data_IF_388406922409
#
_entry.id   IF_388406922409
#
_cell.length_a   1.000
_cell.length_b   1.000
_cell.length_c   1.000
_cell.angle_alpha   90.00
_cell.angle_beta   90.00
_cell.angle_gamma   90.00
#
_symmetry.space_group_name_H-M   'P 1'
#
loop_
_entity.id
_entity.type
_entity.pdbx_description
1 polymer ?
#
# COMPACT_ATOMS: atom_id res chain seq x y z
N UNK A 1 -19.68 11.20 30.49
CA UNK A 1 -20.08 11.89 29.30
C UNK A 1 -20.26 11.44 28.13
N UNK A 2 -21.27 11.81 27.78
CA UNK A 2 -22.30 11.29 26.76
C UNK A 2 -21.47 11.57 25.36
N UNK A 3 -21.28 10.27 24.52
CA UNK A 3 -19.99 10.15 23.58
C UNK A 3 -20.66 10.74 22.22
N UNK A 4 -22.10 10.88 21.92
CA UNK A 4 -22.74 11.50 20.98
C UNK A 4 -22.25 12.66 20.03
N UNK A 5 -21.23 13.58 20.38
CA UNK A 5 -20.24 14.26 19.75
C UNK A 5 -18.99 13.33 18.76
N UNK A 6 -18.86 12.46 19.31
CA UNK A 6 -18.00 11.58 18.30
C UNK A 6 -18.66 11.32 16.95
N UNK A 7 -20.10 11.10 16.77
CA UNK A 7 -20.56 10.36 15.55
C UNK A 7 -20.67 11.38 14.78
N UNK A 8 -20.47 12.87 15.01
CA UNK A 8 -20.21 13.57 13.49
C UNK A 8 -18.91 13.98 13.41
N UNK A 9 -17.77 13.48 13.79
CA UNK A 9 -17.05 14.00 13.35
C UNK A 9 -16.28 12.21 12.47
N UNK A 10 -16.26 10.81 13.20
CA UNK A 10 -16.08 10.14 12.31
C UNK A 10 -16.33 9.35 11.19
N UNK A 11 -16.20 9.58 10.11
CA UNK A 11 -16.70 9.52 8.84
C UNK A 11 -16.51 7.91 8.09
N UNK A 12 -15.47 7.56 7.86
CA UNK A 12 -15.10 6.17 7.94
C UNK A 12 -13.15 6.00 7.69
N UNK A 13 -12.78 5.04 6.79
CA UNK A 13 -11.27 4.96 6.74
C UNK A 13 -10.67 5.67 4.99
N UNK A 14 -9.31 5.46 5.01
CA UNK A 14 -8.94 5.90 3.88
C UNK A 14 -8.43 7.44 4.17
N UNK A 15 -7.88 7.84 2.87
CA UNK A 15 -6.69 9.04 2.86
C UNK A 15 -7.64 9.96 1.76
N UNK A 16 -8.59 10.59 2.16
CA UNK A 16 -9.74 11.44 0.79
C UNK A 16 -8.94 12.34 0.44
N UNK A 17 -7.38 12.98 0.56
CA UNK A 17 -6.98 13.77 -0.20
C UNK A 17 -6.73 12.79 -1.61
N UNK A 18 -6.20 11.94 -1.51
CA UNK A 18 -5.65 10.94 -2.45
C UNK A 18 -6.79 10.04 -3.08
N UNK A 19 -7.69 9.70 -2.31
CA UNK A 19 -8.72 8.79 -3.07
C UNK A 19 -9.64 9.14 -3.90
N UNK A 20 -9.38 8.60 -5.30
CA UNK A 20 -10.65 8.70 -6.36
C UNK A 20 -11.79 8.05 -6.17
N UNK A 21 -11.43 6.99 -5.38
CA UNK A 21 -13.20 6.39 -5.70
C UNK A 21 -13.69 5.84 -4.26
N UNK A 22 -14.86 6.79 -3.77
CA UNK A 22 -15.66 6.25 -2.33
C UNK A 22 -16.42 5.56 -2.34
N UNK A 23 -16.52 4.25 -1.91
CA UNK A 23 -17.17 3.13 -1.13
C UNK A 23 -17.74 3.85 -0.07
N UNK A 24 -19.43 3.89 -0.48
CA UNK A 24 -20.33 4.63 0.43
C UNK A 24 -21.42 3.76 0.99
N UNK A 25 -21.62 3.09 2.38
CA UNK A 25 -22.34 2.12 3.03
C UNK A 25 -22.83 2.84 4.43
N UNK A 26 -23.85 1.82 4.31
CA UNK A 26 -24.53 1.90 6.09
C UNK A 26 -24.07 0.87 6.97
N UNK A 27 -23.06 0.35 6.70
CA UNK A 27 -22.44 -0.64 7.62
C UNK A 27 -22.25 -0.50 9.51
N UNK A 28 -22.49 -0.86 10.14
CA UNK A 28 -22.01 -0.91 11.53
C UNK A 28 -20.34 -1.82 10.61
N UNK A 29 -19.51 -0.79 10.80
CA UNK A 29 -17.96 -1.06 11.04
C UNK A 29 -17.42 -2.31 11.88
N UNK A 30 -17.92 -1.66 12.83
CA UNK A 30 -17.21 -2.16 14.42
C UNK A 30 -18.23 -1.81 15.55
N UNK A 31 -18.26 -2.83 16.43
CA UNK A 31 -19.29 -2.21 17.66
C UNK A 31 -18.31 -1.21 18.54
N UNK A 32 -19.34 -0.14 18.62
CA UNK A 32 -18.77 0.78 19.49
C UNK A 32 -18.66 0.62 20.95
N UNK A 33 -17.12 0.07 21.47
CA UNK A 33 -17.23 -0.23 22.84
C UNK A 33 -16.79 0.82 23.73
N UNK A 34 -16.57 0.98 24.90
CA UNK A 34 -15.85 2.50 25.86
C UNK A 34 -13.93 1.80 26.05
N UNK A 35 -13.74 0.66 25.48
CA UNK A 35 -12.55 0.48 25.13
C UNK A 35 -12.02 1.19 23.79
N UNK A 36 -12.68 0.88 22.81
CA UNK A 36 -12.82 1.44 21.09
C UNK A 36 -12.47 3.22 21.50
N UNK A 37 -13.66 3.74 22.12
CA UNK A 37 -14.02 5.42 21.81
C UNK A 37 -12.95 5.75 22.94
N UNK A 38 -12.34 5.13 23.89
CA UNK A 38 -10.85 5.38 24.62
C UNK A 38 -9.72 5.76 24.16
N UNK A 39 -9.43 4.38 23.43
CA UNK A 39 -8.51 4.43 21.82
C UNK A 39 -8.77 5.75 21.07
N UNK A 40 -9.26 5.84 20.30
CA UNK A 40 -9.66 6.82 19.66
C UNK A 40 -9.14 8.36 20.41
N UNK A 41 -9.46 8.74 21.64
CA UNK A 41 -9.78 9.96 22.23
C UNK A 41 -7.89 10.11 22.73
N UNK A 42 -7.39 9.04 23.22
CA UNK A 42 -5.94 9.17 23.51
C UNK A 42 -4.85 8.77 22.64
N UNK A 43 -5.23 8.77 21.20
CA UNK A 43 -4.82 8.48 20.19
C UNK A 43 -4.62 9.93 19.04
N UNK A 44 -5.43 10.52 19.12
CA UNK A 44 -5.32 11.55 18.04
C UNK A 44 -6.38 12.74 18.92
N UNK A 45 -5.55 14.09 19.53
CA UNK A 45 -5.96 15.19 20.12
C UNK A 45 -7.05 16.06 18.82
N UNK A 46 -6.81 15.82 17.44
CA UNK A 46 -7.56 16.62 16.47
C UNK A 46 -8.11 16.13 16.01
N UNK A 47 -9.48 16.67 14.94
CA UNK A 47 -10.83 15.69 14.46
C UNK A 47 -10.31 14.75 13.51
N UNK A 48 -10.84 14.01 13.93
CA UNK A 48 -11.34 12.84 12.94
C UNK A 48 -12.18 13.07 11.90
N UNK A 49 -11.64 12.70 11.00
CA UNK A 49 -13.04 12.35 9.49
C UNK A 49 -12.62 11.17 8.75
N UNK A 50 -11.59 10.91 7.90
CA UNK A 50 -11.34 9.34 7.86
C UNK A 50 -9.92 9.22 8.52
N UNK A 51 -10.10 7.60 8.57
CA UNK A 51 -8.39 7.08 9.48
C UNK A 51 -7.87 6.11 8.36
N UNK A 52 -7.05 6.36 7.66
CA UNK A 52 -6.01 5.62 6.99
C UNK A 52 -5.84 4.03 7.67
N UNK A 53 -6.16 3.09 7.43
CA UNK A 53 -6.20 1.79 7.39
C UNK A 53 -4.37 0.91 7.51
N UNK A 54 -4.18 0.53 8.96
CA UNK A 54 -2.72 0.21 9.06
C UNK A 54 -2.82 -0.94 8.16
N UNK A 55 -1.35 -0.75 7.16
CA UNK A 55 -1.01 -1.61 6.73
C UNK A 55 -0.82 -3.62 6.86
N UNK A 56 -1.92 -4.14 6.22
CA UNK A 56 -1.40 -5.53 7.12
C UNK A 56 -2.61 -5.93 8.10
N UNK A 57 -3.39 -4.97 8.56
CA UNK A 57 -4.58 -4.72 9.59
C UNK A 57 -5.90 -5.66 8.78
N UNK A 58 -6.27 -5.54 7.80
CA UNK A 58 -7.34 -6.25 7.04
C UNK A 58 -7.47 -7.78 7.46
N UNK A 59 -5.54 -8.07 6.82
CA UNK A 59 -5.64 -9.90 6.94
C UNK A 59 -5.38 -10.04 8.84
N UNK A 60 -4.93 -9.33 8.95
CA UNK A 60 -4.90 -9.75 10.71
C UNK A 60 -6.47 -9.89 11.37
N UNK A 61 -7.20 -8.78 10.61
CA UNK A 61 -8.44 -8.89 11.44
C UNK A 61 -9.56 -10.28 10.46
N UNK A 62 -9.12 -10.70 9.70
CA UNK A 62 -9.45 -11.76 8.92
C UNK A 62 -8.90 -12.77 9.38
N UNK A 63 -7.54 -12.93 9.93
CA UNK A 63 -7.57 -14.13 10.78
C UNK A 63 -8.11 -13.98 12.05
N UNK A 64 -8.39 -13.26 12.63
CA UNK A 64 -9.24 -12.68 14.44
C UNK A 64 -10.67 -13.24 14.18
N UNK A 65 -11.30 -12.59 12.90
CA UNK A 65 -12.88 -12.98 12.62
C UNK A 65 -13.14 -13.59 11.16
N UNK A 66 -12.52 -14.43 10.72
CA UNK A 66 -12.91 -15.24 10.13
C UNK A 66 -13.14 -14.60 8.13
N UNK A 67 -13.11 -15.17 7.04
CA UNK A 67 -13.53 -14.53 6.10
C UNK A 67 -14.91 -14.17 6.16
N UNK A 68 -15.57 -13.73 6.56
CA UNK A 68 -16.85 -13.04 6.64
C UNK A 68 -16.61 -11.59 6.70
N UNK A 69 -15.45 -11.27 7.96
CA UNK A 69 -15.11 -10.18 7.79
C UNK A 69 -14.61 -9.28 6.51
N UNK A 70 -14.48 -10.14 5.75
CA UNK A 70 -13.35 -9.33 3.89
C UNK A 70 -14.88 -9.67 3.08
N UNK A 71 -15.93 -9.96 3.43
CA UNK A 71 -16.44 -10.12 2.26
C UNK A 71 -17.15 -8.81 1.51
N UNK A 72 -16.83 -7.79 2.23
CA UNK A 72 -17.01 -6.29 1.61
C UNK A 72 -16.21 -5.78 0.84
N UNK A 73 -14.95 -5.94 1.46
CA UNK A 73 -13.30 -5.50 1.21
C UNK A 73 -13.03 -6.10 -0.42
N UNK A 74 -13.87 -7.48 -0.48
CA UNK A 74 -13.07 -8.38 -1.30
C UNK A 74 -13.72 -8.01 -2.63
N UNK A 75 -14.96 -7.11 -2.71
CA UNK A 75 -16.10 -6.52 -3.73
C UNK A 75 -15.30 -4.88 -4.41
N UNK A 76 -15.08 -4.50 -3.37
CA UNK A 76 -14.29 -2.88 -3.44
C UNK A 76 -12.86 -3.48 -3.76
N UNK A 77 -12.52 -4.14 -3.48
CA UNK A 77 -11.09 -5.11 -3.97
C UNK A 77 -10.58 -5.54 -5.70
N UNK A 78 -12.00 -5.68 -5.99
CA UNK A 78 -12.08 -6.56 -7.14
C UNK A 78 -12.60 -5.45 -8.06
N UNK A 79 -13.29 -4.55 -7.71
CA UNK A 79 -13.51 -3.48 -8.20
C UNK A 79 -12.55 -2.08 -8.38
N UNK A 80 -11.57 -1.89 -7.62
CA UNK A 80 -10.76 -0.91 -8.03
C UNK A 80 -9.61 -1.72 -8.73
N UNK A 81 -9.11 -3.27 -8.58
CA UNK A 81 -7.86 -3.85 -9.32
C UNK A 81 -8.75 -3.96 -10.60
N UNK A 82 -9.87 -4.50 -11.06
CA UNK A 82 -10.62 -4.56 -12.62
C UNK A 82 -10.52 -3.05 -13.06
N UNK A 83 -10.87 -1.55 -12.24
CA UNK A 83 -10.72 -0.61 -12.98
C UNK A 83 -9.17 0.03 -13.71
N UNK A 84 -8.16 0.20 -12.80
CA UNK A 84 -7.24 0.26 -13.24
C UNK A 84 -5.86 -0.36 -12.76
N UNK A 85 -5.70 -1.23 -12.11
CA UNK A 85 -4.96 -2.34 -11.72
C UNK A 85 -4.57 -3.48 -12.23
N UNK A 86 -3.66 -4.07 -13.30
CA UNK A 86 -4.00 -4.71 -14.98
C UNK A 86 -3.56 -5.90 -13.63
N UNK A 87 -4.80 -7.20 -14.00
CA UNK A 87 -4.54 -8.32 -12.56
C UNK A 87 -3.41 -9.02 -12.95
N UNK A 88 -2.69 -9.29 -13.91
CA UNK A 88 -1.26 -9.88 -13.78
C UNK A 88 -0.41 -9.36 -13.08
N UNK A 89 -0.35 -7.86 -12.51
CA UNK A 89 0.45 -6.88 -11.35
C UNK A 89 0.26 -6.89 -10.12
N UNK A 90 -1.26 -6.88 -9.67
CA UNK A 90 -1.64 -7.13 -8.11
C UNK A 90 -3.24 -8.63 -8.51
N UNK A 91 -2.79 -9.30 -7.55
CA UNK A 91 -4.47 -10.08 -7.25
C UNK A 91 -5.14 -8.79 -6.20
N UNK A 92 -6.40 -9.07 -6.68
CA UNK A 92 -7.26 -8.18 -5.78
C UNK A 92 -7.52 -8.39 -3.79
N UNK A 93 -6.71 -10.05 -4.01
CA UNK A 93 -6.53 -10.36 -2.30
C UNK A 93 -5.35 -9.65 -2.02
N UNK A 94 -4.56 -9.58 -2.34
CA UNK A 94 -3.21 -8.76 -2.14
C UNK A 94 -3.34 -7.09 -2.10
N UNK A 95 -4.28 -6.23 -3.07
CA UNK A 95 -4.82 -5.05 -2.87
C UNK A 95 -5.37 -4.94 -1.83
N UNK A 96 -6.26 -5.66 -1.26
CA UNK A 96 -7.51 -5.91 -0.54
C UNK A 96 -6.37 -5.89 1.18
N UNK A 97 -5.38 -6.71 1.04
CA UNK A 97 -4.72 -6.72 2.73
C UNK A 97 -3.68 -5.99 2.62
N UNK A 98 -3.38 -5.42 1.67
CA UNK A 98 -1.73 -4.58 1.53
C UNK A 98 -1.88 -3.01 1.20
N UNK A 99 -2.88 -2.77 0.87
CA UNK A 99 -3.33 -1.46 -0.03
C UNK A 99 -4.67 -0.49 0.59
N UNK A 100 -6.10 -1.62 0.29
CA UNK A 100 -7.14 -0.78 1.10
C UNK A 100 -7.24 0.09 1.99
N UNK A 101 -7.72 1.52 1.57
CA UNK A 101 -7.50 2.16 2.11
C UNK A 101 -6.45 2.85 3.15
N UNK A 102 -5.52 2.47 2.70
CA UNK A 102 -3.94 3.09 3.88
C UNK A 102 -4.18 4.15 2.82
N UNK A 103 -2.77 4.96 3.30
CA UNK A 103 -3.01 6.32 3.15
C UNK A 103 -1.92 7.08 1.80
N UNK A 104 -2.44 7.77 1.07
CA UNK A 104 -2.38 8.00 -0.70
C UNK A 104 -2.47 6.69 -1.18
N UNK A 105 -3.59 6.09 -0.76
CA UNK A 105 -4.32 4.80 -2.16
C UNK A 105 -5.48 5.83 -2.53
N UNK A 106 -6.24 5.02 -4.07
CA UNK A 106 -7.19 5.58 -4.68
C UNK A 106 -8.50 5.12 -3.94
N UNK A 107 -8.91 4.18 -2.85
CA UNK A 107 -9.90 4.34 -2.18
C UNK A 107 -10.02 4.92 -0.77
N UNK A 108 -11.47 5.08 -0.77
CA UNK A 108 -11.67 5.43 0.77
C UNK A 108 -13.23 4.71 0.95
N UNK A 109 -13.33 4.32 2.57
CA UNK A 109 -14.69 3.89 2.91
C UNK A 109 -15.33 5.00 3.97
N UNK A 110 -16.45 5.02 2.93
CA UNK A 110 -17.43 6.14 4.17
C UNK A 110 -18.53 5.68 4.65
N UNK A 111 -19.23 5.53 6.23
CA UNK A 111 -20.33 5.32 6.59
C UNK A 111 -21.28 6.42 6.54
N UNK A 112 -22.16 6.34 5.61
CA UNK A 112 -23.04 7.65 5.82
C UNK A 112 -23.66 8.12 6.99
N UNK A 113 -23.86 6.70 8.25
CA UNK A 113 -24.52 6.39 9.41
C UNK A 113 -23.53 5.99 10.09
N UNK A 114 -22.96 7.05 11.60
CA UNK A 114 -21.90 6.61 12.30
C UNK A 114 -22.10 5.62 13.10
N UNK A 115 -23.61 5.27 13.65
CA UNK A 115 -24.02 3.65 14.12
C UNK A 115 -24.52 2.84 13.02
N UNK A 116 -24.01 1.95 12.24
CA UNK A 116 -24.03 1.47 10.81
C UNK A 116 -25.76 0.95 10.97
N UNK A 117 -25.95 0.54 12.24
CA UNK A 117 -27.75 -0.25 12.48
C UNK A 117 -28.18 0.86 12.63
N UNK A 118 -29.42 1.12 11.42
CA UNK A 118 -30.75 1.60 11.45
C UNK A 118 -31.57 1.54 12.87
N UNK A 119 -31.73 0.23 13.39
CA UNK A 119 -32.62 0.25 14.18
C UNK A 119 -31.71 0.00 15.94
N UNK A 120 -32.45 1.23 16.40
CA UNK A 120 -31.65 0.88 18.12
C UNK A 120 -32.36 -0.75 18.48
N UNK A 121 -32.81 -1.33 18.24
CA UNK A 121 -33.45 -2.39 18.57
C UNK A 121 -32.92 -3.78 18.83
N UNK A 122 -31.71 -3.34 17.84
CA UNK A 122 -30.53 -4.20 17.34
C UNK A 122 -29.43 -4.08 18.05
N UNK A 123 -28.99 -2.71 18.73
CA UNK A 123 -27.91 -1.72 19.22
C UNK A 123 -27.44 -2.66 20.46
N UNK A 124 -26.52 -2.76 20.97
CA UNK A 124 -25.86 -3.15 22.14
C UNK A 124 -26.55 -2.30 23.13
N UNK A 125 -26.94 -2.88 24.41
CA UNK A 125 -27.88 -2.23 25.52
C UNK A 125 -26.65 -1.15 25.78
N UNK A 126 -25.57 -0.74 25.58
CA UNK A 126 -24.86 0.21 26.32
C UNK A 126 -24.94 1.36 25.44
N UNK A 127 -25.44 1.34 23.70
CA UNK A 127 -24.98 2.56 23.02
C UNK A 127 -26.24 3.43 23.55
N UNK A 128 -27.23 3.07 23.86
CA UNK A 128 -28.19 4.07 24.74
C UNK A 128 -27.23 5.15 25.62
N UNK A 129 -27.10 4.46 26.58
CA UNK A 129 -26.43 5.22 27.37
C UNK A 129 -25.05 5.82 27.28
N UNK A 130 -24.27 5.14 26.24
CA UNK A 130 -22.89 6.10 25.56
C UNK A 130 -23.57 7.11 24.61
N UNK A 131 -24.75 7.20 23.72
CA UNK A 131 -24.74 8.32 22.64
C UNK A 131 -26.40 8.74 23.01
N UNK A 132 -27.20 8.37 24.08
CA UNK A 132 -28.26 9.03 24.50
C UNK A 132 -29.78 9.00 24.23
N UNK A 133 -29.70 8.07 22.31
CA UNK A 133 -30.52 7.82 21.43
C UNK A 133 -31.79 6.85 22.33
N UNK A 134 -32.61 7.64 22.54
CA UNK A 134 -33.88 6.67 23.25
C UNK A 134 -34.73 5.91 22.48
N UNK A 135 -35.04 6.46 21.03
CA UNK A 135 -35.65 5.53 20.27
C UNK A 135 -34.48 5.81 18.62
N UNK A 136 -35.03 4.92 17.95
CA UNK A 136 -35.24 5.19 16.14
C UNK A 136 -35.44 6.49 15.80
N UNK A 137 -36.30 7.16 15.98
CA UNK A 137 -36.70 9.01 15.93
C UNK A 137 -36.08 9.91 16.45
N UNK A 138 -35.36 9.69 17.48
CA UNK A 138 -34.08 10.58 17.98
C UNK A 138 -33.02 10.57 17.51
N UNK A 139 -32.62 9.35 16.63
CA UNK A 139 -31.65 9.15 16.17
C UNK A 139 -31.69 9.61 14.69
N UNK A 140 -33.14 9.11 13.83
CA UNK A 140 -32.90 9.61 12.44
C UNK A 140 -32.94 11.02 12.65
N UNK A 141 -33.85 11.86 13.49
CA UNK A 141 -33.78 13.30 13.68
C UNK A 141 -32.02 13.57 14.28
N UNK A 142 -31.37 13.50 14.66
CA UNK A 142 -30.23 13.64 14.79
C UNK A 142 -29.37 13.58 13.68
N UNK A 143 -29.17 12.42 12.59
CA UNK A 143 -28.85 11.89 11.67
C UNK A 143 -29.46 13.12 10.56
N UNK A 144 -30.68 13.49 10.52
CA UNK A 144 -31.22 14.39 9.24
C UNK A 144 -30.61 15.57 9.94
N UNK A 145 -30.51 16.25 11.05
CA UNK A 145 -29.90 17.52 11.39
C UNK A 145 -28.50 17.61 11.57
N UNK A 146 -27.58 16.53 11.52
CA UNK A 146 -25.91 16.54 11.48
C UNK A 146 -25.99 17.65 10.41
N UNK A 147 -24.48 17.80 10.72
CA UNK A 147 -23.81 18.31 9.57
C UNK A 147 -23.14 17.81 8.57
N UNK A 148 -22.95 16.67 9.41
CA UNK A 148 -22.33 15.04 8.24
C UNK A 148 -22.39 15.30 6.87
N UNK A 149 -23.41 15.58 6.68
CA UNK A 149 -24.00 14.96 5.35
C UNK A 149 -23.49 16.50 4.42
N UNK A 150 -23.65 17.54 5.07
CA UNK A 150 -22.98 18.77 4.27
C UNK A 150 -21.60 18.58 4.29
N UNK A 151 -21.06 18.67 5.52
CA UNK A 151 -19.18 18.22 5.12
C UNK A 151 -18.47 17.22 4.34
N UNK A 152 -19.22 15.79 4.30
CA UNK A 152 -18.97 15.15 3.14
C UNK A 152 -19.49 15.49 1.60
N UNK A 153 -20.61 15.88 1.61
CA UNK A 153 -20.46 16.74 0.46
C UNK A 153 -19.82 17.69 -0.12
N UNK A 154 -19.07 18.72 1.21
CA UNK A 154 -18.17 19.62 0.52
C UNK A 154 -16.91 19.09 0.50
N UNK A 155 -16.55 17.54 1.19
CA UNK A 155 -14.98 17.14 0.96
C UNK A 155 -14.85 16.47 -0.47
N UNK A 156 -16.06 15.70 -0.79
CA UNK A 156 -16.65 15.18 -2.05
C UNK A 156 -15.88 16.11 -3.44
N UNK A 157 -16.71 17.37 -2.84
CA UNK A 157 -16.53 18.89 -3.89
C UNK A 157 -15.07 18.52 -4.44
N UNK A 158 -13.96 18.59 -2.87
CA UNK A 158 -12.70 19.26 -3.59
C UNK A 158 -11.98 18.14 -4.54
N UNK A 159 -12.26 16.89 -4.30
CA UNK A 159 -11.71 16.03 -5.54
C UNK A 159 -12.33 15.50 -6.16
N UNK A 160 -13.85 15.54 -6.47
CA UNK A 160 -14.63 15.14 -7.34
C UNK A 160 -14.37 13.64 -7.85
N UNK A 161 -14.36 12.40 -6.56
CA UNK A 161 -14.43 11.15 -6.85
C UNK A 161 -15.58 10.86 -7.31
N UNK A 162 -15.23 9.50 -7.67
CA UNK A 162 -16.29 8.38 -7.90
C UNK A 162 -16.74 7.69 -7.29
N UNK A 163 -18.37 7.85 -7.36
CA UNK A 163 -19.34 7.36 -5.54
C UNK A 163 -19.69 6.05 -5.51
N UNK A 164 -19.25 4.86 -5.27
CA UNK A 164 -19.98 3.58 -5.03
C UNK A 164 -20.55 3.40 -4.10
N UNK A 165 -22.33 3.96 -4.01
CA UNK A 165 -22.99 3.71 -3.03
C UNK A 165 -23.51 2.27 -2.78
N UNK A 166 -23.51 1.53 -2.05
CA UNK A 166 -24.09 0.37 -1.79
C UNK A 166 -25.13 -0.20 -0.85
N UNK A 167 -25.95 -0.83 -1.41
CA UNK A 167 -26.88 -1.05 -0.28
C UNK A 167 -28.52 -0.80 -0.85
N UNK A 168 -29.12 -1.54 -1.72
CA UNK A 168 -30.23 -1.02 -2.49
C UNK A 168 -31.42 -0.37 -1.33
N UNK A 169 -31.62 -0.65 -0.15
CA UNK A 169 -32.67 -0.35 0.47
C UNK A 169 -32.15 1.03 1.14
N UNK A 170 -30.83 1.50 1.01
CA UNK A 170 -30.30 2.75 1.18
C UNK A 170 -30.83 3.90 0.35
N UNK A 171 -31.19 3.61 -0.88
CA UNK A 171 -30.84 4.42 -2.39
C UNK A 171 -31.59 5.89 -1.82
N UNK A 172 -32.64 5.87 -1.47
CA UNK A 172 -33.08 7.31 -0.66
C UNK A 172 -32.48 8.01 0.44
N UNK A 173 -31.79 7.51 0.77
CA UNK A 173 -30.45 8.20 1.75
C UNK A 173 -29.34 8.58 1.38
N UNK A 174 -28.91 7.64 0.58
CA UNK A 174 -27.99 8.14 -1.04
C UNK A 174 -28.30 9.27 -1.85
N UNK A 175 -29.73 9.57 -2.02
CA UNK A 175 -30.23 10.08 -2.88
C UNK A 175 -30.39 11.59 -2.13
N UNK A 176 -30.73 11.29 -1.27
CA UNK A 176 -30.65 12.70 -0.17
C UNK A 176 -29.45 13.05 0.12
N UNK A 177 -28.51 12.65 0.66
CA UNK A 177 -27.18 13.48 1.06
C UNK A 177 -26.42 14.16 -0.15
N UNK A 178 -26.59 13.36 -1.42
CA UNK A 178 -25.75 13.74 -1.72
C UNK A 178 -26.66 14.52 -3.30
N UNK A 179 -27.94 15.15 -3.10
CA UNK A 179 -29.08 16.21 -3.74
C UNK A 179 -29.45 15.58 -5.06
N UNK A 180 -29.68 14.15 -4.93
CA UNK A 180 -29.90 13.44 -6.54
C UNK A 180 -31.44 13.08 -6.23
N UNK A 181 -32.22 13.27 -5.09
CA UNK A 181 -33.33 12.50 -4.76
C UNK A 181 -34.42 12.84 -5.21
N UNK A 182 -34.30 13.69 -6.30
CA UNK A 182 -35.71 14.04 -7.58
C UNK A 182 -35.21 13.69 -8.98
N UNK A 183 -33.54 12.86 -9.04
CA UNK A 183 -32.97 13.15 -10.10
C UNK A 183 -33.15 11.49 -10.88
N UNK A 184 -33.83 11.42 -12.06
CA UNK A 184 -33.83 9.93 -12.71
C UNK A 184 -32.25 9.64 -13.10
N UNK A 185 -32.03 8.26 -12.57
CA UNK A 185 -30.79 7.42 -13.42
C UNK A 185 -30.69 7.83 -14.74
N UNK A 186 -29.11 8.25 -15.55
CA UNK A 186 -28.85 8.86 -16.82
C UNK A 186 -29.12 7.23 -17.45
N UNK A 187 -28.62 6.42 -16.54
CA UNK A 187 -28.37 4.55 -17.13
C UNK A 187 -28.64 3.77 -16.06
N UNK A 188 -29.09 2.63 -16.67
CA UNK A 188 -29.16 1.21 -15.63
C UNK A 188 -28.60 0.06 -16.00
N UNK A 189 -28.03 -0.83 -15.09
CA UNK A 189 -27.54 -1.56 -15.18
C UNK A 189 -27.66 -3.06 -14.21
N UNK A 190 -28.91 -3.94 -14.03
CA UNK A 190 -29.68 -4.36 -13.41
C UNK A 190 -30.45 -3.79 -12.49
N UNK A 191 -29.89 -3.88 -11.13
CA UNK A 191 -30.66 -2.86 -9.84
C UNK A 191 -29.36 -2.20 -9.51
N UNK A 192 -28.38 -1.47 -10.72
CA UNK A 192 -27.31 -0.67 -10.45
C UNK A 192 -27.89 0.60 -11.20
N UNK A 193 -27.75 1.84 -10.64
CA UNK A 193 -28.76 2.99 -11.27
C UNK A 193 -26.96 4.13 -11.17
N UNK A 194 -27.31 4.63 -12.57
CA UNK A 194 -25.92 5.64 -12.61
C UNK A 194 -26.49 6.67 -12.92
N UNK A 195 -25.62 8.33 -11.90
CA UNK A 195 -26.05 9.33 -12.00
C UNK A 195 -24.32 9.96 -12.72
N UNK A 196 -24.31 10.13 -13.92
CA UNK A 196 -23.49 10.46 -14.92
C UNK A 196 -22.65 11.85 -14.17
N UNK A 197 -23.64 12.58 -14.12
CA UNK A 197 -23.30 14.26 -14.30
C UNK A 197 -22.82 14.29 -12.33
N UNK A 198 -23.25 13.93 -11.93
CA UNK A 198 -22.64 13.54 -10.36
C UNK A 198 -21.62 12.77 -9.95
N UNK A 199 -21.33 12.03 -11.17
CA UNK A 199 -20.30 10.61 -10.75
C UNK A 199 -20.59 9.85 -9.68
N UNK A 200 -21.79 9.25 -9.37
CA UNK A 200 -22.54 8.92 -8.76
C UNK A 200 -23.00 7.27 -9.01
N UNK A 201 -23.34 6.01 -8.41
CA UNK A 201 -23.38 4.93 -8.74
C UNK A 201 -23.67 4.25 -7.07
N UNK A 202 -25.25 4.07 -7.76
CA UNK A 202 -25.40 3.02 -6.62
C UNK A 202 -26.13 1.61 -7.07
N UNK A 203 -25.46 0.68 -5.82
CA UNK A 203 -25.08 -0.39 -6.49
C UNK A 203 -26.12 -1.39 -5.40
N UNK A 204 -26.67 -2.78 -5.65
CA UNK A 204 -26.93 -3.50 -4.52
C UNK A 204 -25.95 -4.01 -3.54
N UNK A 205 -26.00 -4.36 -2.12
CA UNK A 205 -25.10 -4.67 -1.37
C UNK A 205 -23.92 -5.50 -1.45
N UNK A 206 -22.50 -5.27 -1.23
CA UNK A 206 -21.53 -5.08 -1.32
C UNK A 206 -21.22 -6.86 -1.03
N UNK A 207 -22.39 -8.30 -1.31
CA UNK A 207 -21.91 -9.47 -1.00
C UNK A 207 -22.36 -10.41 -1.92
N UNK A 208 -21.82 -11.47 -2.24
CA UNK A 208 -21.44 -12.19 -3.70
C UNK A 208 -22.59 -12.69 -4.28
N UNK A 209 -23.90 -12.81 -3.34
CA UNK A 209 -25.05 -13.47 -3.90
C UNK A 209 -25.79 -12.15 -4.59
N UNK A 210 -25.62 -10.72 -4.30
CA UNK A 210 -25.88 -9.52 -4.83
C UNK A 210 -24.72 -8.96 -5.90
N UNK A 211 -24.09 -8.96 -5.95
CA UNK A 211 -22.76 -8.58 -6.72
C UNK A 211 -21.93 -9.56 -6.84
N UNK A 212 -22.13 -10.77 -7.59
CA UNK A 212 -21.36 -11.65 -8.25
C UNK A 212 -20.43 -11.39 -8.72
N UNK A 213 -19.55 -11.82 -9.56
CA UNK A 213 -18.46 -11.48 -10.17
C UNK A 213 -18.33 -10.76 -11.71
N UNK A 214 -19.43 -11.41 -12.76
CA UNK A 214 -19.66 -11.22 -13.65
C UNK A 214 -20.75 -10.28 -13.63
N UNK A 215 -21.23 -9.28 -11.91
CA UNK A 215 -21.91 -8.13 -12.22
C UNK A 215 -20.95 -6.87 -12.16
N UNK A 216 -19.91 -7.77 -11.10
CA UNK A 216 -18.84 -6.72 -11.15
C UNK A 216 -17.85 -6.72 -12.29
N UNK A 217 -17.58 -7.79 -13.27
CA UNK A 217 -17.06 -7.17 -14.64
C UNK A 217 -17.86 -6.22 -15.22
N UNK A 218 -19.07 -5.82 -15.61
CA UNK A 218 -20.47 -5.50 -16.03
C UNK A 218 -20.30 -4.25 -15.55
N UNK A 219 -20.26 -3.99 -14.11
CA UNK A 219 -20.09 -2.63 -13.55
C UNK A 219 -18.66 -2.14 -14.25
N UNK A 220 -17.62 -2.66 -14.05
CA UNK A 220 -16.28 -2.26 -14.41
C UNK A 220 -16.09 -1.45 -15.90
N UNK A 221 -17.15 -2.50 -16.66
CA UNK A 221 -16.63 -1.90 -18.07
C UNK A 221 -17.42 -1.13 -18.89
N UNK A 222 -19.06 -1.00 -18.10
CA UNK A 222 -19.84 0.10 -17.63
C UNK A 222 -19.09 1.72 -17.10
N UNK A 223 -18.66 1.77 -16.11
CA UNK A 223 -17.79 2.35 -15.54
C UNK A 223 -16.87 3.15 -16.72
N UNK A 224 -16.23 2.56 -17.18
CA UNK A 224 -15.12 2.51 -18.43
C UNK A 224 -16.10 3.02 -19.78
N UNK A 225 -16.98 2.33 -20.09
CA UNK A 225 -17.59 3.04 -21.34
C UNK A 225 -17.97 4.40 -20.80
N UNK A 226 -18.79 4.83 -19.78
CA UNK A 226 -19.55 5.87 -19.48
C UNK A 226 -18.10 6.81 -18.85
N UNK A 227 -16.77 6.76 -19.82
CA UNK A 227 -15.62 7.28 -18.65
C UNK A 227 -15.53 7.84 -17.64
N UNK A 228 -16.69 7.12 -16.71
CA UNK A 228 -16.50 7.53 -15.15
C UNK A 228 -14.83 7.02 -15.00
N UNK A 229 -14.30 6.11 -15.20
CA UNK A 229 -13.24 5.75 -14.38
C UNK A 229 -12.11 6.48 -13.82
N UNK A 230 -11.79 7.39 -12.51
CA UNK A 230 -11.10 8.06 -12.02
C UNK A 230 -9.57 7.60 -12.13
N UNK A 231 -9.45 6.57 -12.52
CA UNK A 231 -7.92 5.91 -12.54
C UNK A 231 -7.54 5.71 -13.71
N UNK A 232 -8.49 6.36 -15.08
CA UNK A 232 -8.09 6.28 -16.28
C UNK A 232 -7.50 7.28 -17.10
N UNK A 233 -8.22 8.41 -16.15
CA UNK A 233 -7.82 9.78 -16.84
C UNK A 233 -6.86 10.36 -16.04
N UNK A 234 -6.55 9.86 -15.27
CA UNK A 234 -5.48 10.55 -14.60
C UNK A 234 -4.09 10.12 -15.00
N UNK A 235 -4.03 9.82 -16.21
CA UNK A 235 -2.15 9.09 -16.41
C UNK A 235 -1.53 8.89 -15.56
N UNK A 236 -2.21 8.53 -14.18
CA UNK A 236 -1.31 8.66 -12.96
C UNK A 236 -2.29 7.59 -12.23
N UNK A 237 -2.07 6.09 -12.26
CA UNK A 237 -2.24 5.15 -11.22
C UNK A 237 -1.04 5.52 -10.65
N UNK A 238 -1.61 5.94 -9.43
CA UNK A 238 -0.30 7.10 -8.52
C UNK A 238 0.15 5.80 -7.74
N UNK A 239 -0.18 4.75 -8.10
CA UNK A 239 1.09 3.23 -7.50
C UNK A 239 1.52 2.55 -8.27
N UNK A 240 0.84 2.53 -9.91
CA UNK A 240 1.33 1.40 -10.61
C UNK A 240 1.57 1.63 -12.21
N UNK A 241 0.72 3.09 -12.76
CA UNK A 241 1.58 3.40 -13.55
C UNK A 241 2.51 4.84 -13.18
N UNK A 242 3.83 4.70 -12.34
CA UNK A 242 5.16 4.67 -12.81
C UNK A 242 5.47 4.74 -14.32
N UNK A 243 5.80 5.92 -14.77
CA UNK A 243 6.28 5.47 -16.14
C UNK A 243 7.57 4.94 -15.89
N UNK A 244 7.28 3.48 -15.85
CA UNK A 244 8.43 2.19 -15.98
C UNK A 244 9.09 2.37 -17.24
N UNK A 245 10.18 2.66 -17.68
CA UNK A 245 10.72 2.12 -18.62
C UNK A 245 11.97 1.17 -18.90
N UNK A 246 11.48 0.10 -18.94
CA UNK A 246 12.60 -1.38 -19.22
C UNK A 246 14.23 -0.46 -18.93
N UNK A 247 14.46 -1.33 -18.02
CA UNK A 247 16.19 -1.01 -17.39
C UNK A 247 17.03 -1.76 -18.60
N UNK A 248 18.09 -1.37 -19.16
CA UNK A 248 19.04 -2.06 -20.02
C UNK A 248 20.12 -2.60 -19.46
N UNK A 249 20.50 -3.32 -18.92
CA UNK A 249 21.85 -3.27 -18.33
C UNK A 249 23.09 -2.65 -19.55
N UNK A 250 24.04 -1.83 -19.21
CA UNK A 250 25.13 -1.75 -19.87
C UNK A 250 25.99 -3.04 -19.85
N UNK A 251 27.17 -3.03 -20.56
CA UNK A 251 28.14 -4.09 -20.62
C UNK A 251 28.68 -4.29 -18.96
N UNK A 252 29.26 -3.07 -18.68
CA UNK A 252 29.70 -2.79 -16.53
C UNK A 252 28.82 -3.75 -15.99
N UNK A 253 27.26 -3.59 -16.07
CA UNK A 253 26.46 -3.63 -15.34
C UNK A 253 26.45 -5.22 -15.31
N UNK A 254 26.36 -5.61 -16.27
CA UNK A 254 25.92 -6.78 -16.50
C UNK A 254 27.21 -8.17 -16.27
N UNK A 255 28.50 -7.57 -16.36
CA UNK A 255 29.52 -8.22 -15.49
C UNK A 255 29.28 -7.94 -13.97
N UNK A 256 29.39 -7.01 -13.49
CA UNK A 256 28.87 -6.81 -11.94
C UNK A 256 27.76 -7.71 -11.79
N UNK A 257 26.62 -7.76 -12.39
CA UNK A 257 25.31 -8.81 -11.95
C UNK A 257 26.00 -10.13 -12.16
N UNK A 258 26.90 -10.73 -13.20
CA UNK A 258 27.12 -12.21 -13.25
C UNK A 258 27.98 -12.33 -12.04
N UNK A 259 29.48 -11.49 -11.09
CA UNK A 259 30.13 -11.59 -10.78
C UNK A 259 29.64 -11.74 -9.17
N UNK A 260 28.32 -11.38 -8.97
CA UNK A 260 27.09 -11.06 -7.60
C UNK A 260 26.80 -12.66 -8.19
N UNK A 261 26.33 -13.42 -9.18
CA UNK A 261 25.38 -14.43 -9.33
C UNK A 261 26.87 -15.77 -9.06
N UNK A 262 27.97 -15.55 -9.45
CA UNK A 262 29.05 -16.32 -9.47
C UNK A 262 29.36 -16.71 -7.91
N UNK A 263 29.23 -15.82 -7.24
CA UNK A 263 29.35 -15.94 -5.76
C UNK A 263 28.72 -16.63 -5.01
N UNK A 264 27.26 -16.83 -5.55
CA UNK A 264 25.83 -17.12 -5.26
C UNK A 264 25.97 -18.99 -5.50
N UNK A 265 26.45 -18.96 -6.96
CA UNK A 265 26.63 -20.44 -7.27
C UNK A 265 27.63 -21.15 -7.21
N UNK A 266 28.85 -20.34 -6.05
CA UNK A 266 29.66 -21.40 -5.68
C UNK A 266 29.28 -22.18 -4.68
N UNK A 267 28.48 -21.30 -4.02
CA UNK A 267 27.44 -21.49 -2.75
C UNK A 267 26.22 -22.14 -2.65
N UNK A 268 25.80 -23.05 -4.57
CA UNK A 268 24.81 -23.63 -4.47
C UNK A 268 23.64 -23.39 -4.79
N UNK A 269 23.29 -21.68 -4.71
CA UNK A 269 22.40 -21.40 -5.38
C UNK A 269 22.02 -21.31 -6.71
N UNK A 270 20.89 -21.48 -6.99
CA UNK A 270 20.15 -22.28 -8.56
C UNK A 270 20.15 -20.46 -9.60
N UNK A 271 20.89 -19.99 -10.07
CA UNK A 271 20.68 -18.78 -10.68
C UNK A 271 19.92 -18.71 -11.87
N UNK A 272 19.14 -18.01 -11.55
CA UNK A 272 17.61 -18.11 -12.77
C UNK A 272 17.94 -18.20 -14.25
N UNK A 273 17.22 -18.17 -15.50
CA UNK A 273 17.78 -18.06 -16.42
C UNK A 273 17.45 -16.42 -17.08
N UNK A 274 16.19 -15.63 -16.48
CA UNK A 274 16.28 -14.29 -16.77
C UNK A 274 16.75 -13.40 -14.83
N UNK A 275 16.89 -12.53 -15.52
CA UNK A 275 16.73 -11.58 -14.50
C UNK A 275 15.37 -10.67 -13.58
N UNK A 276 15.80 -10.53 -12.47
CA UNK A 276 14.37 -9.66 -12.50
C UNK A 276 13.96 -8.56 -13.22
N UNK A 277 13.07 -8.07 -13.30
CA UNK A 277 12.32 -6.76 -14.05
C UNK A 277 13.40 -5.55 -13.43
N UNK A 278 14.29 -4.81 -14.22
CA UNK A 278 14.75 -3.84 -13.68
C UNK A 278 13.62 -2.81 -14.72
N UNK A 279 13.32 -1.57 -13.57
CA UNK A 279 13.09 -0.08 -14.58
C UNK A 279 13.31 0.77 -13.92
N UNK A 280 13.83 1.93 -15.00
CA UNK A 280 14.40 3.15 -14.82
C UNK A 280 12.67 4.09 -14.45
N UNK A 281 12.67 4.78 -13.51
CA UNK A 281 11.60 5.55 -13.10
C UNK A 281 11.79 7.11 -13.05
N UNK A 282 11.08 7.47 -13.93
CA UNK A 282 11.09 9.15 -14.10
C UNK A 282 10.59 9.96 -12.56
N UNK A 283 9.84 9.25 -11.48
CA UNK A 283 9.46 9.78 -10.53
C UNK A 283 10.25 10.27 -9.77
N UNK A 284 9.45 11.35 -8.90
CA UNK A 284 10.00 11.63 -7.73
C UNK A 284 10.32 11.17 -6.20
N UNK A 285 11.40 10.53 -6.27
CA UNK A 285 11.55 9.60 -5.16
C UNK A 285 10.66 10.12 -3.71
N UNK A 286 10.22 9.68 -2.77
CA UNK A 286 9.76 9.30 -1.51
C UNK A 286 10.35 10.37 -0.51
N UNK A 287 11.49 10.35 -0.51
CA UNK A 287 12.39 11.71 0.13
C UNK A 287 12.39 12.86 -0.43
N UNK A 288 12.54 13.13 -1.73
CA UNK A 288 12.27 14.17 -2.46
C UNK A 288 10.78 14.70 -2.27
N UNK A 289 10.18 13.88 -2.34
CA UNK A 289 8.46 14.39 -1.98
C UNK A 289 8.21 14.64 -0.86
N UNK A 290 8.89 14.76 0.39
CA UNK A 290 8.32 15.05 1.80
C UNK A 290 9.81 16.51 2.34
N UNK A 291 10.99 16.49 1.46
CA UNK A 291 12.17 17.37 2.26
C UNK A 291 12.38 18.36 0.59
N UNK A 292 11.16 18.57 -0.27
CA UNK A 292 12.07 19.04 -1.71
C UNK A 292 12.79 19.18 -2.43
N UNK A 293 13.50 19.30 -3.29
CA UNK A 293 14.34 18.99 -4.27
C UNK A 293 15.52 20.00 -3.98
N UNK A 294 16.16 19.70 -2.55
CA UNK A 294 17.08 20.17 -2.23
C UNK A 294 18.36 19.28 -2.08
N UNK A 295 19.63 18.82 -2.84
CA UNK A 295 20.48 17.93 -2.73
C UNK A 295 21.28 17.96 -1.74
N UNK A 296 21.52 19.54 -1.26
CA UNK A 296 22.52 19.78 0.05
C UNK A 296 21.63 19.80 1.34
N UNK A 297 20.55 19.15 1.15
CA UNK A 297 19.86 18.86 2.53
C UNK A 297 20.80 18.03 3.28
N UNK A 298 21.59 18.03 4.72
CA UNK A 298 22.56 17.16 5.22
C UNK A 298 21.84 15.82 5.28
N UNK A 299 20.77 15.68 5.02
CA UNK A 299 20.23 14.22 5.14
C UNK A 299 21.25 13.08 4.66
N UNK A 300 20.94 12.11 5.50
CA UNK A 300 20.82 10.53 5.04
C UNK A 300 20.89 10.07 3.33
N UNK A 301 21.83 9.78 2.40
CA UNK A 301 21.14 9.35 1.05
C UNK A 301 21.00 8.23 1.25
N UNK A 302 19.79 7.52 2.21
CA UNK A 302 19.29 6.36 2.13
C UNK A 302 18.79 5.55 1.27
N UNK A 303 19.45 4.11 -0.14
CA UNK A 303 19.03 4.06 -1.43
C UNK A 303 17.56 4.26 -1.60
N UNK A 304 17.07 3.06 -1.10
CA UNK A 304 15.55 3.02 -0.88
C UNK A 304 14.45 3.90 -0.71
N UNK A 305 15.10 5.16 -0.41
CA UNK A 305 14.08 6.57 -0.39
C UNK A 305 14.49 7.23 -1.19
N UNK A 306 15.96 7.18 -1.70
CA UNK A 306 16.48 8.38 -2.95
C UNK A 306 16.41 7.95 -4.29
N UNK A 307 17.17 6.57 -4.66
CA UNK A 307 17.89 5.91 -5.59
C UNK A 307 17.48 5.33 -5.99
N UNK A 308 17.38 4.04 -5.15
CA UNK A 308 16.49 2.74 -6.20
C UNK A 308 15.34 2.02 -5.11
N UNK A 309 14.41 1.33 -5.30
CA UNK A 309 13.72 0.35 -4.37
C UNK A 309 13.81 -0.89 -4.90
N UNK A 310 13.37 -2.33 -4.39
CA UNK A 310 13.12 -3.37 -4.45
C UNK A 310 11.82 -3.68 -4.06
N UNK A 311 10.67 -3.73 -5.46
CA UNK A 311 9.79 -3.88 -4.86
C UNK A 311 9.20 -5.23 -4.57
N UNK A 312 9.21 -5.89 -3.50
CA UNK A 312 9.08 -7.45 -3.08
C UNK A 312 7.73 -7.82 -3.42
N UNK A 313 6.92 -7.44 -3.56
CA UNK A 313 5.37 -8.02 -4.14
C UNK A 313 5.80 -8.06 -5.66
N UNK A 314 6.54 -7.12 -5.74
CA UNK A 314 6.33 -7.03 -7.08
C UNK A 314 7.62 -8.08 -8.03
N UNK A 315 8.39 -8.24 -7.29
CA UNK A 315 9.84 -8.78 -7.58
C UNK A 315 10.61 -8.18 -8.22
N UNK A 316 10.41 -6.86 -8.46
CA UNK A 316 11.08 -5.99 -9.68
C UNK A 316 11.88 -4.69 -8.68
N UNK A 317 12.71 -4.06 -9.76
CA UNK A 317 13.82 -3.16 -9.23
C UNK A 317 13.28 -2.21 -9.65
N UNK A 318 13.61 -1.04 -9.21
CA UNK A 318 13.08 0.48 -9.76
C UNK A 318 14.14 1.55 -9.30
N UNK A 319 14.64 1.93 -10.23
CA UNK A 319 15.69 2.90 -10.47
C UNK A 319 14.85 4.06 -10.26
N UNK A 320 15.72 5.23 -9.61
CA UNK A 320 14.80 6.31 -9.71
C UNK A 320 15.88 7.27 -10.43
N UNK A 321 15.31 7.88 -11.85
CA UNK A 321 16.09 8.53 -12.56
C UNK A 321 16.61 10.14 -12.31
N UNK A 322 15.55 10.65 -11.32
CA UNK A 322 15.34 11.72 -10.85
C UNK A 322 16.69 11.83 -9.40
N UNK A 323 16.49 11.06 -8.73
CA UNK A 323 17.20 10.53 -7.75
C UNK A 323 18.68 10.58 -7.95
N UNK A 324 18.84 9.95 -8.74
CA UNK A 324 20.22 9.88 -9.55
C UNK A 324 20.94 11.08 -10.12
N UNK A 325 19.81 11.81 -10.83
CA UNK A 325 20.38 13.12 -11.53
C UNK A 325 20.30 14.06 -10.45
N UNK A 326 20.05 14.16 -9.27
CA UNK A 326 19.73 14.71 -7.92
C UNK A 326 21.70 15.09 -7.64
N UNK A 327 22.48 13.57 -7.71
CA UNK A 327 23.53 13.55 -7.13
C UNK A 327 24.81 13.40 -8.33
N UNK A 328 24.44 14.06 -9.47
CA UNK A 328 25.57 14.34 -10.71
C UNK A 328 26.32 15.06 -10.04
N UNK A 329 26.43 16.00 -9.36
CA UNK A 329 27.52 16.62 -9.52
C UNK A 329 28.68 16.49 -8.34
N UNK A 330 28.22 15.08 -7.53
CA UNK A 330 28.92 14.77 -6.45
C UNK A 330 29.29 13.31 -7.02
N UNK A 331 28.78 12.53 -7.93
CA UNK A 331 29.15 11.25 -8.00
C UNK A 331 29.05 11.15 -9.29
N UNK A 332 29.61 10.06 -10.11
CA UNK A 332 29.64 9.90 -11.39
C UNK A 332 28.34 8.81 -11.52
N UNK A 333 27.50 9.31 -12.37
CA UNK A 333 25.78 8.70 -12.37
C UNK A 333 25.92 7.33 -13.34
N UNK A 334 26.89 6.89 -14.19
CA UNK A 334 26.90 5.59 -14.83
C UNK A 334 27.66 4.84 -12.90
N UNK A 335 28.28 5.11 -12.29
CA UNK A 335 28.74 3.76 -11.24
C UNK A 335 28.25 4.65 -10.13
N UNK A 336 27.46 5.20 -10.13
CA UNK A 336 26.23 5.38 -9.35
C UNK A 336 24.98 4.29 -8.99
N UNK A 337 24.68 4.18 -10.13
CA UNK A 337 23.32 3.48 -11.13
C UNK A 337 23.86 2.12 -10.95
N UNK A 338 24.76 2.29 -11.04
CA UNK A 338 25.22 0.39 -11.00
C UNK A 338 25.23 -0.05 -9.40
N UNK A 339 26.08 0.98 -8.63
CA UNK A 339 25.98 0.67 -7.34
C UNK A 339 24.92 0.44 -6.71
N UNK A 340 23.89 0.82 -7.13
CA UNK A 340 22.21 1.32 -7.10
C UNK A 340 21.34 -0.23 -7.24
N UNK A 341 22.14 -0.30 -8.43
CA UNK A 341 21.40 -1.56 -8.88
C UNK A 341 21.87 -2.83 -8.26
N UNK A 342 23.15 -3.32 -8.40
CA UNK A 342 23.48 -4.25 -7.17
C UNK A 342 22.94 -4.25 -5.60
N UNK A 343 22.84 -3.27 -4.92
CA UNK A 343 22.18 -3.17 -4.42
C UNK A 343 20.69 -3.47 -3.98
N UNK A 344 20.09 -3.21 -5.13
CA UNK A 344 18.40 -3.38 -4.94
C UNK A 344 18.80 -5.11 -5.36
N UNK A 345 19.75 -5.75 -6.21
CA UNK A 345 19.64 -6.93 -6.76
C UNK A 345 20.10 -7.90 -5.54
N UNK A 346 20.62 -6.91 -4.44
CA UNK A 346 20.86 -7.74 -3.27
C UNK A 346 19.94 -8.22 -2.43
N UNK A 347 19.01 -7.27 -2.55
CA UNK A 347 17.65 -7.35 -1.93
C UNK A 347 17.12 -8.30 -2.42
N UNK A 348 16.71 -8.02 -3.71
CA UNK A 348 16.23 -9.80 -4.77
C UNK A 348 16.91 -10.82 -4.85
N UNK A 349 17.87 -10.81 -4.32
CA UNK A 349 18.63 -11.99 -4.40
C UNK A 349 18.18 -12.71 -2.78
N UNK A 350 18.51 -11.48 -1.38
CA UNK A 350 17.69 -12.35 0.12
C UNK A 350 16.27 -12.66 -0.52
N UNK A 351 15.89 -12.20 -1.07
CA UNK A 351 14.19 -12.11 -1.18
C UNK A 351 13.76 -14.17 -1.87
N UNK A 352 14.49 -13.51 -3.20
CA UNK A 352 13.83 -14.17 -4.02
C UNK A 352 15.40 -15.65 -4.37
N UNK A 353 16.48 -15.64 -4.22
CA UNK A 353 17.10 -16.49 -5.47
C UNK A 353 17.00 -17.94 -4.39
N UNK A 354 16.43 -19.05 -5.54
CA UNK A 354 16.65 -20.27 -4.18
C UNK A 354 17.82 -20.97 -4.50
N UNK A 355 17.99 -21.67 -2.68
CA UNK A 355 18.87 -22.87 -2.71
C UNK A 355 18.16 -24.17 -2.98
N UNK A 356 19.12 -25.67 -2.85
CA UNK A 356 18.57 -26.43 -2.94
C UNK A 356 17.78 -26.73 -1.52
N UNK A 357 17.69 -26.30 -0.17
CA UNK A 357 17.10 -26.38 0.87
C UNK A 357 15.98 -25.26 1.05
N UNK A 358 16.12 -24.42 0.33
CA UNK A 358 14.78 -23.49 0.56
C UNK A 358 14.53 -22.61 -0.65
N UNK A 359 13.52 -21.99 -1.16
CA UNK A 359 12.77 -21.90 -2.22
C UNK A 359 13.37 -19.99 -2.29
N UNK A 360 12.10 -19.58 -1.91
CA UNK A 360 12.23 -18.02 -1.68
C UNK A 360 11.92 -17.70 -0.01
N UNK A 361 12.11 -16.65 0.46
CA UNK A 361 11.65 -15.92 1.73
C UNK A 361 10.08 -15.27 1.82
N UNK A 362 9.46 -16.16 2.22
CA UNK A 362 8.23 -16.16 2.18
C UNK A 362 7.84 -14.37 2.25
N UNK A 363 7.28 -14.24 2.12
CA UNK A 363 6.54 -12.01 1.51
C UNK A 363 6.53 -11.74 2.68
N UNK A 364 5.30 -12.44 3.46
CA UNK A 364 5.07 -11.59 4.90
C UNK A 364 6.10 -11.81 5.87
N UNK A 365 6.89 -12.76 5.88
CA UNK A 365 8.17 -12.81 6.86
C UNK A 365 9.27 -11.63 6.76
N UNK A 366 9.80 -12.00 4.88
CA UNK A 366 10.20 -10.85 4.42
C UNK A 366 9.93 -9.37 4.04
N UNK A 367 9.01 -8.75 4.45
CA UNK A 367 8.47 -7.52 4.56
C UNK A 367 8.11 -7.25 5.79
N UNK A 368 7.87 -8.19 6.82
CA UNK A 368 7.87 -7.44 8.66
C UNK A 368 9.14 -8.06 8.84
N UNK A 369 10.60 -8.65 8.36
CA UNK A 369 11.91 -8.52 8.81
C UNK A 369 12.62 -7.26 9.53
N UNK A 370 13.45 -7.25 9.95
CA UNK A 370 14.37 -6.20 10.70
C UNK A 370 14.95 -5.49 9.23
N UNK A 371 14.69 -4.14 8.88
CA UNK A 371 15.57 -3.34 8.25
C UNK A 371 16.46 -3.45 7.89
N UNK A 372 17.49 -3.70 9.26
CA UNK A 372 18.98 -3.94 9.44
C UNK A 372 19.12 -5.16 8.69
N UNK A 373 18.35 -6.32 8.66
CA UNK A 373 18.73 -7.24 8.03
C UNK A 373 18.75 -7.18 6.58
N UNK A 374 17.87 -6.84 5.76
CA UNK A 374 17.61 -6.56 4.96
C UNK A 374 18.68 -5.35 4.28
N UNK A 375 19.04 -4.38 4.85
CA UNK A 375 20.16 -3.34 4.69
C UNK A 375 21.25 -4.10 4.52
N UNK A 376 21.33 -4.70 5.61
CA UNK A 376 22.80 -5.27 6.00
C UNK A 376 23.18 -6.28 4.73
N UNK A 377 22.39 -7.29 4.50
CA UNK A 377 22.40 -8.54 3.58
C UNK A 377 22.93 -7.70 2.28
N UNK A 378 22.12 -6.20 1.47
CA UNK A 378 22.10 -5.37 0.52
C UNK A 378 23.27 -5.13 0.32
N UNK A 379 24.15 -4.44 1.47
CA UNK A 379 25.18 -3.58 1.48
C UNK A 379 26.67 -4.78 1.54
N UNK A 380 26.34 -5.71 2.20
CA UNK A 380 26.84 -6.68 1.80
C UNK A 380 27.57 -7.28 0.98
N UNK A 381 26.66 -7.44 0.02
CA UNK A 381 26.51 -8.19 -1.48
C UNK A 381 27.64 -6.92 -2.29
N UNK A 382 26.93 -5.71 -2.12
CA UNK A 382 27.69 -4.24 -2.37
C UNK A 382 28.98 -4.71 -2.26
N UNK A 383 29.29 -4.61 -0.94
CA UNK A 383 30.87 -4.68 -0.49
C UNK A 383 31.75 -5.84 -1.04
N UNK A 384 31.29 -7.17 -1.13
CA UNK A 384 31.90 -8.35 -1.98
C UNK A 384 32.57 -7.49 -3.26
N UNK A 385 31.34 -7.18 -3.98
CA UNK A 385 32.12 -6.60 -5.10
C UNK A 385 32.29 -5.83 -5.78
N UNK A 386 32.85 -4.37 -4.88
CA UNK A 386 33.20 -3.37 -4.35
C UNK A 386 34.92 -4.03 -4.22
N UNK A 387 35.05 -4.83 -3.42
CA UNK A 387 36.00 -5.68 -2.80
C UNK A 387 36.74 -6.28 -4.55
N UNK A 388 36.04 -6.98 -5.11
CA UNK A 388 36.73 -8.07 -5.87
C UNK A 388 36.58 -6.90 -7.85
N UNK A 389 36.26 -5.26 -7.75
CA UNK A 389 36.60 -5.05 -9.02
C UNK A 389 37.52 -4.08 -8.89
N UNK A 390 37.28 -3.31 -7.53
CA UNK A 390 38.13 -1.96 -7.03
C UNK A 390 37.40 -0.89 -7.67
N UNK A 391 38.44 0.32 -7.51
CA UNK A 391 38.01 1.08 -8.99
C UNK A 391 36.99 2.32 -8.74
N UNK A 392 36.33 2.80 -9.38
CA UNK A 392 34.92 3.77 -9.75
C UNK A 392 34.15 3.20 -8.84
N UNK A 393 33.94 1.67 -9.14
CA UNK A 393 32.38 1.17 -8.03
C UNK A 393 32.39 1.05 -6.57
N UNK A 394 33.95 0.49 -6.26
CA UNK A 394 34.40 0.97 -4.94
C UNK A 394 34.76 1.97 -4.37
N UNK A 395 34.84 3.32 -5.14
CA UNK A 395 34.96 4.54 -4.21
C UNK A 395 33.44 5.17 -4.55
N UNK A 396 32.47 5.05 -5.15
CA UNK A 396 31.15 5.41 -5.54
C UNK A 396 30.70 4.58 -4.11
N UNK A 397 30.41 4.02 -3.64
CA UNK A 397 30.06 2.93 -2.85
C UNK A 397 30.69 3.38 -1.32
N UNK A 398 31.91 3.69 -1.09
CA UNK A 398 32.42 3.70 -0.07
C UNK A 398 32.02 5.82 0.47
N UNK A 399 32.04 6.09 -0.72
CA UNK A 399 31.66 7.56 -0.47
C UNK A 399 30.04 7.80 -0.38
N UNK A 400 29.27 6.73 -0.93
CA UNK A 400 27.50 6.61 -0.39
C UNK A 400 27.45 6.35 0.87
N UNK A 401 28.39 5.52 1.11
CA UNK A 401 28.42 4.82 2.98
C UNK A 401 28.57 5.85 4.01
N UNK A 402 29.13 6.88 3.82
CA UNK A 402 29.93 8.28 4.14
C UNK A 402 28.67 8.73 4.98
N UNK A 403 27.82 8.52 4.01
CA UNK A 403 26.44 9.57 3.82
C UNK A 403 24.67 8.83 4.09
N UNK A 404 25.29 7.10 4.38
CA UNK A 404 24.10 6.53 4.76
C UNK A 404 23.80 6.67 6.58
N UNK A 405 22.10 5.67 6.47
CA UNK A 405 21.94 5.54 7.89
C UNK A 405 22.65 4.56 8.39
N UNK A 406 22.49 4.07 9.80
CA UNK A 406 22.55 3.20 10.74
C UNK A 406 22.57 1.50 9.85
N UNK A 407 21.46 1.60 9.37
CA UNK A 407 21.18 -0.10 9.05
C UNK A 407 22.18 -0.41 7.57
N UNK A 408 22.35 0.76 6.85
CA UNK A 408 23.84 0.26 6.21
C UNK A 408 24.90 0.37 6.53
N UNK A 409 25.56 -0.04 7.30
CA UNK A 409 26.46 0.01 8.20
C UNK A 409 26.74 -1.48 8.47
N UNK A 410 25.41 -2.22 8.93
CA UNK A 410 25.51 -3.37 9.40
C UNK A 410 26.35 -4.45 9.01
N UNK A 411 27.15 -4.10 7.46
CA UNK A 411 27.69 -5.28 6.68
C UNK A 411 28.91 -5.06 7.37
N UNK A 412 29.35 -4.35 7.71
CA UNK A 412 31.44 -3.82 8.67
C UNK A 412 30.98 -5.09 9.37
N UNK A 413 30.50 -5.00 10.19
CA UNK A 413 30.56 -6.25 11.82
C UNK A 413 30.27 -7.52 10.91
N UNK A 414 30.05 -7.69 9.86
CA UNK A 414 30.05 -9.17 9.03
C UNK A 414 31.06 -9.69 8.39
N UNK A 415 31.86 -8.60 7.88
CA UNK A 415 33.34 -8.84 7.19
C UNK A 415 34.34 -9.25 7.61
N UNK A 416 34.12 -9.86 8.98
CA UNK A 416 34.98 -10.87 9.37
C UNK A 416 34.95 -12.43 9.69
N UNK A 417 33.36 -12.74 8.63
CA UNK A 417 32.92 -14.08 8.50
C UNK A 417 33.00 -14.82 6.92
N UNK A 418 33.54 -15.57 7.06
CA UNK A 418 33.86 -16.15 5.60
C UNK A 418 32.05 -16.25 4.71
N UNK A 419 32.34 -15.55 3.46
CA UNK A 419 31.34 -15.41 2.80
C UNK A 419 30.22 -16.33 2.30
N UNK A 420 30.53 -17.62 2.12
CA UNK A 420 30.17 -18.66 2.11
C UNK A 420 29.28 -19.12 3.51
N UNK A 421 30.18 -19.01 4.55
CA UNK A 421 29.24 -19.06 6.25
C UNK A 421 27.97 -17.80 6.22
N UNK A 422 28.58 -16.44 5.59
CA UNK A 422 27.43 -15.74 5.75
C UNK A 422 26.16 -16.37 4.84
N UNK A 423 26.72 -16.17 3.06
CA UNK A 423 25.47 -17.30 2.29
C UNK A 423 24.68 -18.17 3.24
N UNK A 424 25.30 -19.11 3.66
CA UNK A 424 24.74 -20.34 4.39
C UNK A 424 23.93 -19.63 5.58
N UNK A 425 23.94 -18.33 5.78
CA UNK A 425 23.29 -17.92 7.04
C UNK A 425 21.72 -17.57 6.40
N UNK A 426 21.42 -17.11 5.19
CA UNK A 426 20.16 -16.91 4.42
C UNK A 426 18.98 -17.77 4.37
N UNK A 427 19.66 -19.33 4.41
CA UNK A 427 19.36 -20.44 4.15
C UNK A 427 18.34 -20.87 5.47
N UNK A 428 19.37 -20.59 6.71
CA UNK A 428 18.92 -20.82 8.28
C UNK A 428 18.13 -19.77 8.19
N UNK A 429 17.86 -18.16 8.05
CA UNK A 429 16.81 -17.08 7.91
C UNK A 429 15.54 -17.44 7.42
N UNK A 430 15.47 -17.77 6.36
CA UNK A 430 14.13 -18.25 5.47
C UNK A 430 13.94 -19.19 5.94
N UNK A 431 14.19 -20.83 6.92
CA UNK A 431 13.42 -21.45 7.39
C UNK A 431 12.95 -21.24 9.02
N UNK A 432 13.06 -19.82 9.18
CA UNK A 432 12.68 -19.36 10.42
C UNK A 432 10.90 -19.53 11.09
N UNK A 433 10.49 -19.34 9.45
CA UNK A 433 9.04 -19.25 9.64
C UNK A 433 8.31 -18.19 10.61
N UNK A 434 9.19 -17.05 10.68
CA UNK A 434 9.02 -15.96 11.16
C UNK A 434 9.57 -14.52 10.62
N UNK A 435 9.21 -13.29 10.77
CA UNK A 435 10.39 -12.38 10.54
C UNK A 435 11.40 -12.70 11.59
N UNK A 436 12.43 -12.10 10.40
CA UNK A 436 13.89 -12.07 11.23
C UNK A 436 14.35 -11.04 12.06
N UNK A 437 14.99 -10.95 12.95
CA UNK A 437 15.80 -9.84 13.32
C UNK A 437 17.11 -9.46 13.23
N UNK A 438 17.65 -8.82 13.35
CA UNK A 438 19.36 -8.94 13.50
C UNK A 438 20.01 -9.46 14.93
N UNK A 439 19.42 -10.01 15.95
CA UNK A 439 19.82 -11.07 16.72
C UNK A 439 19.79 -12.23 16.00
N UNK A 440 18.70 -12.28 15.66
CA UNK A 440 19.20 -14.07 14.73
C UNK A 440 20.08 -14.29 14.05
N UNK A 441 20.11 -13.35 12.96
CA UNK A 441 20.99 -13.27 12.02
C UNK A 441 22.53 -13.55 12.55
N UNK A 442 22.69 -12.53 13.82
CA UNK A 442 24.39 -12.58 14.21
C UNK A 442 24.31 -14.10 14.90
N UNK A 443 23.14 -15.06 15.83
CA UNK A 443 23.73 -15.96 16.37
C UNK A 443 23.33 -17.46 15.42
N UNK A 444 23.07 -17.25 14.13
CA UNK A 444 23.18 -17.95 12.78
C UNK A 444 24.23 -18.39 12.18
N UNK A 445 24.73 -17.05 11.85
CA UNK A 445 26.01 -16.49 11.48
C UNK A 445 27.35 -17.46 11.55
#
# INVERSE_FOLDING_TARGET
>A
MPYKHLLDRIYGSGDVSTAKIWFVGIEEAAEWSLQYINSLLSNNPQPWDFEPVARGSIINEKLKYGASFTKVYDIMSKIIVGLGIPSYIIDWKDYRDHFLFQNSTEACHLNLFPLGAKNIKIWPSHYTTMFEFKNKNTYYNYINKSKRWNEIDAKRKLNSPLLICFGKEQYKHFKKCFFIINKSPDDTLNDIEFYLAEKIILTPFFFSTFMPDALIDKLINKINAHNLNPLKSSGIVGLFHRTLKLYQLNITEQNLVNLVFDEFRLNGFAIPTTLPEIYMSDETPPMMKNHGINPNYESKYDIEKLLGCYEYYFKRIIIYEKGIDSLKGQFNQQWLTSVVLIHELGHWITHQLPTPKTSSWQINHYAATDTNVHEGWAQLICQWIAGNVKGNFAAIFNQLNKRQSSPYHIYKALKKYQINRVIDSLDKLRKFGKPASLKDWFTII
#
